data_IF_762706829962
#
_entry.id   IF_762706829962
#
_cell.length_a   1.000
_cell.length_b   1.000
_cell.length_c   1.000
_cell.angle_alpha   90.00
_cell.angle_beta   90.00
_cell.angle_gamma   90.00
#
_symmetry.space_group_name_H-M   'P 1'
#
loop_
_entity.id
_entity.type
_entity.pdbx_description
1 polymer ?
#
# COMPACT_ATOMS: atom_id res chain seq x y z
N UNK A 1 -23.34 -0.67 59.57
CA UNK A 1 -24.33 -0.95 57.76
C UNK A 1 -22.82 -0.32 56.98
N UNK A 2 -22.05 -1.40 56.44
CA UNK A 2 -20.99 -0.48 56.00
C UNK A 2 -21.57 0.04 54.52
N UNK A 3 -21.53 0.85 53.74
CA UNK A 3 -21.75 1.55 52.23
C UNK A 3 -20.86 0.76 51.71
N UNK A 4 -21.48 -0.10 50.48
CA UNK A 4 -20.42 -0.82 49.42
C UNK A 4 -20.08 0.50 48.22
N UNK A 5 -18.85 0.99 48.06
CA UNK A 5 -18.07 1.46 47.29
C UNK A 5 -18.91 1.51 45.89
N UNK A 6 -19.68 2.13 45.39
CA UNK A 6 -20.06 2.49 43.86
C UNK A 6 -18.59 2.37 42.72
N UNK A 7 -18.88 1.21 42.08
CA UNK A 7 -17.72 0.99 40.77
C UNK A 7 -17.72 1.79 39.90
N UNK A 8 -16.42 2.17 39.97
CA UNK A 8 -15.67 2.91 39.39
C UNK A 8 -15.77 3.65 37.85
N UNK A 9 -16.11 4.64 37.29
CA UNK A 9 -15.84 4.82 36.16
C UNK A 9 -15.33 4.37 35.13
N UNK A 10 -16.38 3.39 33.93
CA UNK A 10 -15.55 2.90 33.33
C UNK A 10 -15.24 3.93 32.23
N UNK A 11 -14.10 4.09 31.63
CA UNK A 11 -14.06 5.29 30.93
C UNK A 11 -14.12 5.03 29.86
N UNK A 12 -15.78 4.72 28.89
CA UNK A 12 -15.84 4.06 27.36
C UNK A 12 -15.23 4.89 26.59
N UNK A 13 -14.52 4.87 26.14
CA UNK A 13 -13.98 4.52 24.96
C UNK A 13 -14.74 4.82 23.95
N UNK A 14 -14.54 6.23 23.40
CA UNK A 14 -15.50 6.70 22.47
C UNK A 14 -14.37 6.36 20.95
N UNK A 15 -14.80 5.58 20.16
CA UNK A 15 -14.70 5.74 18.82
C UNK A 15 -15.41 6.54 18.02
N UNK A 16 -14.00 7.16 17.56
CA UNK A 16 -14.14 8.57 16.55
C UNK A 16 -14.07 7.60 14.84
N UNK A 17 -13.27 6.53 14.70
CA UNK A 17 -13.29 6.41 13.09
C UNK A 17 -13.56 4.68 13.27
N UNK A 18 -14.07 4.14 12.39
CA UNK A 18 -13.36 2.63 12.17
C UNK A 18 -13.14 2.79 10.49
N UNK A 19 -12.33 1.66 10.31
CA UNK A 19 -12.28 1.30 8.82
C UNK A 19 -11.24 0.10 8.68
N UNK A 20 -11.43 -0.55 7.55
CA UNK A 20 -10.56 -1.80 7.01
C UNK A 20 -9.49 -1.93 6.65
N UNK A 21 -8.82 -2.68 6.64
CA UNK A 21 -7.51 -3.08 5.79
C UNK A 21 -7.62 -4.58 5.33
N UNK A 22 -7.15 -4.46 4.03
CA UNK A 22 -6.83 -5.76 3.42
C UNK A 22 -5.54 -5.62 2.46
N UNK A 23 -4.70 -6.73 2.09
CA UNK A 23 -3.26 -6.67 1.49
C UNK A 23 -3.33 -7.85 1.23
N UNK A 24 -2.10 -7.87 -0.09
CA UNK A 24 -1.84 -8.93 0.00
C UNK A 24 -2.81 -10.01 -0.36
N UNK A 25 -4.24 -9.91 -1.49
CA UNK A 25 -5.23 -10.32 -2.23
C UNK A 25 -4.33 -11.49 -3.20
N UNK A 26 -3.41 -10.97 -3.93
CA UNK A 26 -2.86 -12.04 -5.09
C UNK A 26 -3.69 -12.59 -5.34
N UNK A 27 -4.98 -12.58 -6.04
CA UNK A 27 -6.22 -12.86 -6.28
C UNK A 27 -5.50 -13.57 -7.72
N UNK A 28 -5.67 -15.03 -8.52
CA UNK A 28 -5.62 -15.67 -9.72
C UNK A 28 -6.47 -16.35 -10.16
N UNK A 29 -7.33 -16.51 -11.57
CA UNK A 29 -7.84 -18.03 -11.50
C UNK A 29 -6.82 -19.03 -11.57
N UNK A 30 -5.68 -19.65 -10.77
CA UNK A 30 -4.67 -21.02 -11.08
C UNK A 30 -5.23 -21.78 -9.97
N UNK A 31 -4.54 -22.79 -10.08
CA UNK A 31 -3.87 -23.81 -9.27
C UNK A 31 -3.40 -23.05 -7.84
N UNK A 32 -3.50 -23.09 -6.82
CA UNK A 32 -2.70 -23.12 -5.71
C UNK A 32 -0.73 -23.23 -6.03
N UNK A 33 -0.20 -22.62 -5.38
CA UNK A 33 1.01 -22.90 -5.70
C UNK A 33 2.47 -22.61 -4.44
N UNK A 34 3.46 -22.77 -4.72
CA UNK A 34 4.31 -22.11 -3.71
C UNK A 34 4.70 -20.74 -3.86
N UNK A 35 5.43 -19.98 -3.11
CA UNK A 35 6.28 -19.01 -3.23
C UNK A 35 7.40 -19.47 -3.75
N UNK A 36 8.11 -17.93 -3.89
CA UNK A 36 9.55 -18.34 -4.74
C UNK A 36 10.68 -19.36 -4.05
N UNK A 37 10.73 -19.22 -2.40
CA UNK A 37 11.79 -19.83 -2.13
C UNK A 37 11.05 -21.48 -1.75
N UNK A 38 9.67 -21.64 -1.48
CA UNK A 38 8.98 -23.54 -1.09
C UNK A 38 9.26 -23.53 -0.15
N UNK A 39 8.64 -22.18 0.76
CA UNK A 39 8.73 -22.44 2.07
C UNK A 39 6.95 -22.08 2.17
N UNK A 40 6.13 -21.05 1.67
CA UNK A 40 4.70 -20.88 1.33
C UNK A 40 3.96 -21.53 0.46
N UNK A 41 2.31 -21.56 1.34
CA UNK A 41 1.36 -22.31 -0.06
C UNK A 41 1.06 -20.96 -0.10
N UNK A 42 0.32 -20.58 -1.88
CA UNK A 42 -0.20 -19.84 -2.31
C UNK A 42 -1.53 -19.86 -2.59
N UNK A 43 -2.75 -19.79 -1.88
CA UNK A 43 -4.01 -20.10 -2.46
C UNK A 43 -4.54 -19.04 -3.09
N UNK A 44 -4.06 -19.18 -4.37
CA UNK A 44 -4.77 -17.72 -5.14
C UNK A 44 -6.32 -18.00 -5.63
N UNK A 45 -7.11 -18.59 -5.64
CA UNK A 45 -8.78 -18.67 -5.94
C UNK A 45 -8.92 -18.49 -4.49
N UNK A 46 -8.39 -19.11 -3.41
CA UNK A 46 -9.32 -18.92 -2.19
C UNK A 46 -9.19 -17.44 -1.55
N UNK A 47 -8.11 -16.40 -2.04
CA UNK A 47 -7.96 -15.49 -1.82
C UNK A 47 -9.28 -14.31 -1.89
N UNK A 48 -10.20 -15.09 -2.81
CA UNK A 48 -11.03 -14.07 -3.06
C UNK A 48 -12.54 -14.62 -2.47
N UNK A 49 -12.05 -15.49 -1.64
CA UNK A 49 -12.89 -16.08 -0.67
C UNK A 49 -12.64 -15.62 0.75
N UNK A 50 -11.35 -15.27 1.07
CA UNK A 50 -11.06 -14.94 2.39
C UNK A 50 -11.59 -13.04 2.08
N UNK A 51 -10.93 -12.57 1.04
CA UNK A 51 -12.11 -11.17 1.03
C UNK A 51 -12.83 -11.15 1.11
N UNK A 52 -14.00 -11.56 0.42
CA UNK A 52 -15.43 -11.69 0.81
C UNK A 52 -15.91 -12.10 2.15
N UNK A 53 -14.75 -12.87 2.97
CA UNK A 53 -15.42 -12.96 4.36
C UNK A 53 -14.93 -11.80 5.10
N UNK A 54 -13.96 -11.20 4.75
CA UNK A 54 -13.28 -9.92 4.97
C UNK A 54 -14.67 -8.84 5.28
N UNK A 55 -14.54 -8.74 3.56
CA UNK A 55 -15.66 -7.52 3.80
C UNK A 55 -17.00 -7.72 4.61
N UNK A 56 -17.76 -9.11 4.62
CA UNK A 56 -18.66 -9.73 5.36
C UNK A 56 -18.76 -9.02 6.67
N UNK A 57 -17.94 -9.77 7.46
CA UNK A 57 -16.98 -9.38 8.67
C UNK A 57 -17.34 -7.51 8.49
N UNK A 58 -17.09 -7.02 8.07
CA UNK A 58 -16.60 -5.44 8.20
C UNK A 58 -18.61 -4.68 8.06
N UNK A 59 -18.50 -5.24 7.25
CA UNK A 59 -19.95 -5.07 6.73
C UNK A 59 -21.22 -5.31 7.75
N UNK A 60 -21.14 -6.33 8.42
CA UNK A 60 -22.21 -6.99 9.81
C UNK A 60 -21.39 -6.31 11.87
N UNK A 61 -20.36 -5.29 11.49
CA UNK A 61 -19.94 -5.11 12.55
C UNK A 61 -20.75 -3.87 13.19
N UNK A 62 -20.91 -3.94 14.36
CA UNK A 62 -22.06 -2.63 15.22
C UNK A 62 -21.35 -1.44 14.78
N UNK A 63 -20.24 -1.20 14.52
CA UNK A 63 -19.73 0.16 13.94
C UNK A 63 -18.95 -0.09 12.86
N UNK A 64 -19.89 0.13 11.73
CA UNK A 64 -19.43 -0.14 10.45
C UNK A 64 -18.25 0.57 9.66
N UNK A 65 -17.64 0.03 9.13
CA UNK A 65 -16.21 1.03 8.96
C UNK A 65 -16.71 2.08 7.65
N UNK A 66 -16.04 3.24 7.83
CA UNK A 66 -16.26 4.31 7.14
C UNK A 66 -15.56 4.19 5.88
N UNK A 67 -14.63 3.33 5.54
CA UNK A 67 -13.64 3.55 4.64
C UNK A 67 -13.35 2.33 4.01
N UNK A 68 -12.15 1.56 3.36
CA UNK A 68 -11.10 0.22 3.59
C UNK A 68 -9.98 0.78 2.51
N UNK A 69 -8.72 0.97 3.21
CA UNK A 69 -7.10 0.58 2.56
C UNK A 69 -7.37 -0.79 1.83
N UNK A 70 -7.02 -0.13 0.98
CA UNK A 70 -6.15 -2.16 -0.11
C UNK A 70 -4.67 -1.22 -0.41
N UNK A 71 -4.07 -2.33 0.47
CA UNK A 71 -2.51 -2.06 0.27
C UNK A 71 -1.78 -2.55 -0.65
N UNK A 72 -2.21 -2.84 -1.62
CA UNK A 72 -1.30 -3.57 -2.95
C UNK A 72 -1.59 -4.89 -3.25
N UNK A 73 -1.35 -5.00 -3.63
CA UNK A 73 -1.30 -6.69 -4.44
C UNK A 73 -2.67 -7.11 -4.41
N UNK A 74 -3.70 -6.20 -5.74
CA UNK A 74 -4.92 -7.12 -5.54
C UNK A 74 -5.45 -8.41 -6.47
N UNK A 75 -4.34 -8.42 -7.37
CA UNK A 75 -3.68 -9.53 -8.33
C UNK A 75 -2.53 -10.34 -8.58
N UNK A 76 -2.58 -11.25 -8.63
CA UNK A 76 -1.47 -12.35 -8.68
C UNK A 76 -0.76 -12.22 -10.27
N UNK A 77 0.58 -11.90 -10.03
CA UNK A 77 1.30 -12.06 -11.33
C UNK A 77 0.94 -13.19 -12.06
N UNK A 78 0.62 -14.61 -11.88
CA UNK A 78 -0.15 -15.30 -12.72
C UNK A 78 -1.08 -14.86 -13.14
N UNK A 79 -1.75 -13.59 -13.01
CA UNK A 79 -3.01 -13.74 -14.18
C UNK A 79 -1.87 -12.91 -15.47
N UNK A 80 -1.15 -12.47 -15.38
CA UNK A 80 -0.39 -12.26 -16.55
C UNK A 80 0.17 -13.50 -17.91
N UNK A 81 0.16 -14.99 -17.15
CA UNK A 81 0.76 -15.98 -17.80
C UNK A 81 -0.47 -15.86 -18.71
N UNK A 82 -1.79 -15.67 -18.98
CA UNK A 82 -3.15 -15.86 -19.84
C UNK A 82 -3.13 -14.57 -20.79
N UNK A 83 -2.46 -13.61 -20.62
CA UNK A 83 -2.63 -12.14 -21.22
C UNK A 83 -3.11 -11.20 -20.01
N UNK A 84 -3.56 -9.91 -21.28
CA UNK A 84 -3.84 -8.58 -20.05
C UNK A 84 -5.51 -9.15 -19.72
N UNK A 85 -5.95 -9.40 -20.60
CA UNK A 85 -7.49 -10.07 -20.72
C UNK A 85 -7.83 -10.88 -19.26
N UNK A 86 -7.10 -11.83 -18.77
CA UNK A 86 -7.06 -12.49 -17.92
C UNK A 86 -6.29 -11.80 -16.47
N UNK A 87 -5.67 -11.04 -16.39
CA UNK A 87 -5.46 -9.43 -15.66
C UNK A 87 -6.64 -8.92 -15.46
N UNK A 88 -7.26 -8.34 -16.46
CA UNK A 88 -8.72 -7.71 -15.95
C UNK A 88 -9.68 -8.19 -15.75
N UNK A 89 -9.80 -9.91 -16.12
CA UNK A 89 -10.71 -10.96 -15.53
C UNK A 89 -10.49 -10.94 -13.51
N UNK A 90 -9.53 -11.15 -13.05
CA UNK A 90 -9.09 -11.48 -11.85
C UNK A 90 -8.97 -9.82 -11.41
N UNK A 91 -8.55 -8.93 -12.09
CA UNK A 91 -8.99 -7.32 -11.04
C UNK A 91 -10.26 -6.93 -10.94
N UNK A 92 -11.37 -7.38 -11.86
CA UNK A 92 -12.78 -6.96 -11.92
C UNK A 92 -13.26 -7.95 -10.68
N UNK A 93 -12.52 -9.53 -10.74
CA UNK A 93 -13.15 -10.22 -9.73
C UNK A 93 -12.97 -9.77 -8.42
N UNK A 94 -11.97 -9.10 -8.29
CA UNK A 94 -11.49 -8.65 -6.94
C UNK A 94 -12.58 -7.25 -6.78
N UNK A 95 -12.37 -6.66 -7.22
CA UNK A 95 -13.10 -5.41 -7.23
C UNK A 95 -14.32 -5.30 -6.99
N UNK A 96 -14.74 -6.45 -7.66
CA UNK A 96 -16.77 -6.81 -7.32
C UNK A 96 -16.63 -6.77 -6.04
N UNK A 97 -15.58 -7.99 -5.57
CA UNK A 97 -15.98 -8.08 -4.04
C UNK A 97 -15.42 -6.65 -2.91
N UNK A 98 -14.80 -5.88 -3.68
CA UNK A 98 -14.73 -4.57 -2.57
C UNK A 98 -15.62 -3.63 -2.71
N UNK A 99 -16.47 -3.41 -3.83
CA UNK A 99 -17.45 -2.60 -4.03
C UNK A 99 -18.76 -2.91 -3.42
N UNK A 100 -18.36 -3.81 -3.14
CA UNK A 100 -19.88 -4.93 -2.30
C UNK A 100 -20.37 -4.23 -0.77
N UNK A 101 -18.91 -3.36 -0.36
CA UNK A 101 -18.41 -2.88 1.21
C UNK A 101 -19.47 -1.52 1.01
N UNK A 102 -19.62 -1.10 -0.37
CA UNK A 102 -20.85 0.10 -0.20
C UNK A 102 -20.19 1.44 0.67
N UNK A 103 -18.51 1.03 0.44
CA UNK A 103 -17.75 2.59 1.16
C UNK A 103 -16.70 3.14 -0.07
N UNK A 104 -15.80 4.08 0.21
CA UNK A 104 -14.82 4.52 -0.56
C UNK A 104 -13.45 3.11 0.16
N UNK A 105 -12.72 2.94 -1.25
CA UNK A 105 -11.54 2.21 -0.98
C UNK A 105 -10.69 2.77 -2.13
N UNK A 106 -9.63 2.82 -0.58
CA UNK A 106 -8.13 3.77 -0.79
C UNK A 106 -7.29 2.70 -0.92
N UNK A 107 -6.73 2.48 -2.34
CA UNK A 107 -6.26 1.75 -3.26
C UNK A 107 -4.30 1.82 -3.36
N UNK A 108 -3.18 1.49 -2.37
CA UNK A 108 -2.14 1.38 -2.74
C UNK A 108 -2.00 0.29 -3.80
N UNK A 109 -0.85 0.64 -4.83
CA UNK A 109 -0.01 -0.32 -5.78
C UNK A 109 0.67 -0.93 -5.45
N UNK A 110 0.84 -2.51 -5.75
CA UNK A 110 1.77 -3.54 -5.17
C UNK A 110 2.53 -3.41 -6.52
N UNK A 111 3.37 -4.41 -6.62
CA UNK A 111 4.88 -5.13 -7.39
C UNK A 111 3.91 -6.34 -8.32
N UNK A 112 2.69 -6.70 -8.16
CA UNK A 112 2.06 -7.88 -8.71
C UNK A 112 0.92 -7.30 -9.60
N UNK A 113 0.77 -5.81 -9.05
CA UNK A 113 -0.14 -5.04 -9.70
C UNK A 113 0.32 -4.91 -10.89
N UNK A 114 1.86 -3.82 -10.84
CA UNK A 114 2.48 -3.54 -11.55
C UNK A 114 3.28 -4.70 -12.70
N UNK A 115 3.01 -5.93 -12.21
CA UNK A 115 3.45 -7.04 -13.45
C UNK A 115 2.20 -7.20 -14.06
N UNK A 116 1.20 -7.18 -13.88
CA UNK A 116 0.17 -6.95 -14.68
C UNK A 116 -0.68 -5.63 -15.51
N UNK A 117 -0.02 -4.43 -14.92
CA UNK A 117 -0.73 -3.33 -15.73
C UNK A 117 0.31 -2.10 -15.27
N UNK A 118 0.34 -1.72 -16.43
CA UNK A 118 0.99 -0.21 -16.34
C UNK A 118 1.13 0.47 -15.40
N UNK A 119 2.24 1.64 -15.05
CA UNK A 119 1.32 2.66 -14.13
C UNK A 119 -0.05 3.51 -14.58
N UNK A 120 0.06 3.91 -15.66
CA UNK A 120 -0.77 4.51 -16.75
C UNK A 120 -2.47 4.29 -16.38
N UNK A 121 -2.51 2.75 -16.15
CA UNK A 121 -3.59 2.13 -16.42
C UNK A 121 -4.05 2.41 -14.97
N UNK A 122 -3.47 2.52 -13.44
CA UNK A 122 -4.06 2.52 -12.90
C UNK A 122 -4.30 3.71 -11.83
N UNK A 123 -3.55 4.75 -12.70
CA UNK A 123 -3.85 6.29 -12.63
C UNK A 123 -5.28 6.54 -13.30
N UNK A 124 -5.46 5.75 -14.41
CA UNK A 124 -6.37 6.17 -15.12
C UNK A 124 -7.79 5.15 -14.57
N UNK A 125 -7.96 4.04 -14.02
CA UNK A 125 -8.92 3.45 -13.53
C UNK A 125 -8.64 3.51 -12.25
N UNK A 126 -8.20 2.98 -11.14
CA UNK A 126 -8.27 3.31 -9.66
C UNK A 126 -8.81 4.55 -9.22
N UNK A 127 -7.68 5.59 -9.18
CA UNK A 127 -7.37 6.77 -8.76
C UNK A 127 -8.85 7.35 -9.46
N UNK A 128 -9.21 7.69 -10.62
CA UNK A 128 -10.16 8.13 -11.34
C UNK A 128 -11.74 7.79 -10.32
N UNK A 129 -11.79 6.97 -9.78
CA UNK A 129 -13.06 6.58 -9.31
C UNK A 129 -12.85 7.54 -7.77
N UNK A 130 -11.96 7.45 -7.47
CA UNK A 130 -11.79 8.11 -6.08
C UNK A 130 -11.54 9.78 -6.35
N UNK A 131 -11.57 10.58 -7.59
CA UNK A 131 -11.70 11.54 -7.48
C UNK A 131 -12.94 12.26 -7.63
N UNK A 132 -13.88 11.21 -8.29
CA UNK A 132 -15.25 11.31 -7.75
C UNK A 132 -15.67 11.86 -6.97
N UNK A 133 -15.22 11.48 -5.02
CA UNK A 133 -15.56 11.82 -4.27
C UNK A 133 -14.48 12.87 -3.90
N UNK A 134 -13.51 13.76 -4.68
CA UNK A 134 -12.72 14.68 -4.15
C UNK A 134 -12.19 15.37 -5.58
N UNK A 135 -13.03 16.81 -5.80
CA UNK A 135 -13.49 17.45 -7.04
C UNK A 135 -11.98 18.49 -7.40
N UNK A 136 -11.48 18.61 -6.54
CA UNK A 136 -9.55 19.20 -7.05
C UNK A 136 -8.78 18.12 -7.13
N UNK A 137 -8.79 16.96 -7.12
CA UNK A 137 -7.81 15.72 -7.39
C UNK A 137 -7.07 15.35 -8.74
N UNK A 138 -6.68 15.68 -9.66
CA UNK A 138 -6.39 15.49 -10.50
C UNK A 138 -4.39 14.66 -10.48
N UNK A 139 -4.72 13.32 -10.30
CA UNK A 139 -3.87 12.43 -9.66
C UNK A 139 -2.62 12.29 -10.80
N UNK A 140 -1.89 12.98 -11.38
CA UNK A 140 -0.98 11.73 -12.12
C UNK A 140 -0.56 11.24 -11.86
N UNK A 141 -0.42 10.53 -10.41
CA UNK A 141 0.82 10.20 -9.41
C UNK A 141 -0.15 9.34 -8.50
N UNK A 142 0.74 8.07 -8.35
CA UNK A 142 -0.02 6.95 -7.43
C UNK A 142 0.15 6.64 -5.98
N UNK A 143 0.37 8.36 -5.52
CA UNK A 143 0.52 8.56 -4.20
C UNK A 143 -0.30 9.80 -4.29
N UNK A 144 -0.64 9.69 -2.89
CA UNK A 144 -2.00 10.70 -2.71
C UNK A 144 -2.48 10.70 -0.62
N UNK A 145 -2.90 12.24 -0.71
CA UNK A 145 -3.71 12.25 1.04
C UNK A 145 -5.20 12.99 0.79
N UNK A 146 -5.69 11.84 2.17
CA UNK A 146 -7.31 12.54 2.24
C UNK A 146 -7.29 12.83 3.32
N UNK A 147 -8.16 13.50 3.41
CA UNK A 147 -8.66 13.33 5.49
C UNK A 147 -9.64 12.80 6.12
N UNK A 148 -9.90 11.60 6.53
CA UNK A 148 -9.82 10.21 6.73
C UNK A 148 -11.28 10.41 8.13
N UNK A 149 -10.47 11.99 8.87
CA UNK A 149 -11.37 12.15 10.41
C UNK A 149 -10.80 14.04 10.26
N UNK A 150 -11.86 14.68 11.05
CA UNK A 150 -11.18 16.42 10.80
C UNK A 150 -9.86 16.49 11.62
N UNK A 151 -9.78 15.35 12.27
CA UNK A 151 -8.00 14.98 12.74
C UNK A 151 -7.64 14.12 12.71
N UNK A 152 -7.63 13.37 11.44
CA UNK A 152 -6.88 12.11 10.44
C UNK A 152 -6.75 12.13 9.23
N UNK A 153 -5.41 12.37 9.13
CA UNK A 153 -5.15 12.66 7.66
C UNK A 153 -4.33 10.97 7.32
N UNK A 154 -4.96 10.40 5.72
CA UNK A 154 -4.19 9.44 5.27
C UNK A 154 -3.45 9.98 4.32
N UNK A 155 -2.11 9.37 4.18
CA UNK A 155 -1.22 9.37 3.44
C UNK A 155 -0.34 8.27 2.59
N UNK A 156 -0.70 8.33 1.49
CA UNK A 156 -0.58 6.98 0.72
C UNK A 156 0.56 7.02 -0.13
N UNK A 157 1.36 6.68 -0.15
CA UNK A 157 3.10 6.70 -0.74
C UNK A 157 3.15 5.26 -2.22
N UNK A 158 3.51 5.82 -2.91
CA UNK A 158 3.99 5.08 -4.16
C UNK A 158 5.52 4.69 -3.78
N UNK A 159 5.68 3.51 -3.14
CA UNK A 159 6.93 2.77 -3.26
C UNK A 159 7.48 2.24 -4.60
N UNK A 160 7.16 2.02 -5.32
CA UNK A 160 7.59 2.39 -6.75
C UNK A 160 7.42 2.79 -7.73
N UNK A 161 7.44 4.42 -7.40
CA UNK A 161 7.67 5.11 -8.24
C UNK A 161 9.30 4.91 -8.62
N UNK A 162 10.36 4.67 -7.92
CA UNK A 162 11.46 4.48 -8.15
C UNK A 162 11.81 2.81 -8.43
N UNK A 163 10.95 2.48 -9.51
CA UNK A 163 11.04 0.60 -10.03
C UNK A 163 11.64 0.59 -11.13
N UNK A 164 11.70 -0.53 -11.43
CA UNK A 164 11.82 -1.53 -12.77
C UNK A 164 10.69 -2.29 -13.07
N UNK A 165 9.62 -1.63 -11.94
CA UNK A 165 8.41 -2.20 -12.61
C UNK A 165 7.08 -0.97 -13.03
N UNK A 166 6.25 -1.48 -14.05
CA UNK A 166 5.18 -0.47 -14.17
C UNK A 166 5.18 0.36 -15.27
N UNK A 167 6.61 0.51 -15.69
CA UNK A 167 7.00 1.71 -16.93
C UNK A 167 6.69 0.73 -18.34
N UNK A 168 6.24 -0.23 -18.62
CA UNK A 168 6.12 -0.69 -20.16
C UNK A 168 5.83 -0.10 -20.62
N UNK A 169 5.60 1.11 -20.88
CA UNK A 169 4.77 1.91 -22.00
C UNK A 169 5.68 3.61 -21.69
N UNK A 170 6.93 3.73 -20.80
CA UNK A 170 7.21 4.39 -20.95
C UNK A 170 8.92 4.40 -19.98
N UNK A 171 9.46 3.61 -21.14
CA UNK A 171 10.94 3.22 -21.17
C UNK A 171 11.77 3.85 -20.90
N UNK A 172 11.63 5.35 -21.01
CA UNK A 172 12.55 6.89 -21.03
C UNK A 172 12.06 7.11 -19.69
N UNK A 173 11.21 7.05 -18.68
CA UNK A 173 10.77 7.47 -18.06
C UNK A 173 12.02 7.57 -17.00
N UNK A 174 12.84 8.61 -16.56
CA UNK A 174 13.61 9.07 -15.06
C UNK A 174 13.87 8.31 -14.08
N UNK A 175 12.68 7.79 -13.74
CA UNK A 175 12.61 7.05 -12.55
C UNK A 175 12.66 5.66 -12.48
N UNK A 176 12.47 5.35 -14.24
CA UNK A 176 12.80 3.68 -14.46
C UNK A 176 14.16 3.51 -14.55
N UNK A 177 14.78 4.21 -15.45
CA UNK A 177 16.53 4.24 -15.43
C UNK A 177 16.92 4.17 -14.54
N UNK A 178 16.94 5.24 -13.54
CA UNK A 178 17.41 5.31 -12.12
C UNK A 178 17.19 4.04 -11.39
N UNK A 179 16.16 3.60 -11.29
CA UNK A 179 16.14 2.24 -10.49
C UNK A 179 16.68 1.03 -11.51
N UNK A 180 16.84 0.56 -12.76
CA UNK A 180 18.09 0.15 -13.43
C UNK A 180 19.09 0.38 -12.97
N UNK A 181 19.61 1.56 -12.88
CA UNK A 181 21.08 1.66 -12.38
C UNK A 181 21.16 1.41 -11.20
N UNK A 182 20.49 1.96 -10.47
CA UNK A 182 20.73 1.30 -8.64
C UNK A 182 20.51 -0.18 -8.00
N UNK A 183 19.68 -0.90 -9.14
CA UNK A 183 19.85 -2.54 -8.97
C UNK A 183 20.86 -2.79 -9.66
N UNK A 184 21.37 -2.14 -10.92
CA UNK A 184 22.95 -3.02 -11.48
C UNK A 184 24.02 -2.38 -10.52
N UNK A 185 24.22 -1.52 -9.85
CA UNK A 185 24.96 -1.13 -8.99
C UNK A 185 25.02 -1.85 -8.24
N UNK A 186 24.20 -2.71 -7.32
CA UNK A 186 24.33 -3.17 -5.64
C UNK A 186 23.80 -4.88 -6.28
N UNK A 187 22.71 -4.57 -7.00
CA UNK A 187 22.58 -6.62 -7.48
C UNK A 187 23.70 -7.54 -8.15
N UNK A 188 25.03 -7.71 -7.70
CA UNK A 188 25.08 -8.75 -8.64
C UNK A 188 24.32 -9.86 -9.92
N UNK A 189 23.17 -10.18 -9.16
CA UNK A 189 23.09 -11.35 -9.97
C UNK A 189 22.46 -11.02 -11.43
N UNK A 190 22.52 -11.90 -12.57
CA UNK A 190 21.84 -11.89 -13.81
C UNK A 190 20.50 -11.50 -13.44
N UNK A 191 19.58 -12.44 -12.42
CA UNK A 191 18.18 -12.04 -12.63
C UNK A 191 18.01 -11.02 -11.30
N UNK A 192 17.51 -9.91 -11.37
CA UNK A 192 17.41 -9.12 -10.46
C UNK A 192 16.32 -9.20 -9.39
N UNK A 193 15.42 -10.50 -9.60
CA UNK A 193 14.84 -10.98 -8.72
C UNK A 193 15.51 -11.46 -7.62
N UNK A 194 16.82 -12.47 -7.74
CA UNK A 194 17.89 -13.37 -7.09
C UNK A 194 18.57 -12.34 -6.04
N UNK A 195 18.14 -12.73 -4.63
CA UNK A 195 19.01 -11.89 -3.60
C UNK A 195 19.92 -12.87 -3.29
N UNK A 196 20.37 -13.57 -3.60
CA UNK A 196 21.49 -14.64 -3.39
C UNK A 196 22.71 -14.17 -3.35
N UNK A 197 23.82 -13.78 -1.99
CA UNK A 197 24.69 -13.27 -1.92
C UNK A 197 24.47 -11.63 -1.27
N UNK A 198 23.10 -11.09 -1.03
CA UNK A 198 22.52 -10.18 -0.28
C UNK A 198 22.26 -10.04 0.96
N UNK A 199 22.61 -9.48 1.82
CA UNK A 199 22.46 -9.61 3.25
C UNK A 199 21.92 -8.30 4.00
N UNK A 200 21.70 -8.72 4.77
CA UNK A 200 20.69 -7.62 5.73
C UNK A 200 19.71 -6.52 5.24
N UNK A 201 19.97 -5.24 4.91
CA UNK A 201 19.53 -4.09 4.14
C UNK A 201 19.74 -4.51 2.44
N UNK A 202 20.10 -5.16 2.45
CA UNK A 202 20.65 -4.87 0.59
C UNK A 202 19.76 -6.10 0.05
N UNK A 203 18.95 -6.82 0.83
CA UNK A 203 18.33 -7.82 0.26
C UNK A 203 17.48 -6.90 -0.30
N UNK A 204 17.08 -5.46 -0.35
CA UNK A 204 15.88 -4.76 -0.86
C UNK A 204 16.02 -4.29 -2.25
N UNK A 205 17.59 -4.70 -2.76
CA UNK A 205 18.00 -4.29 -3.92
C UNK A 205 17.40 -5.70 -5.28
N UNK A 206 16.11 -6.05 -5.22
CA UNK A 206 15.53 -6.54 -5.96
C UNK A 206 14.65 -6.39 -6.73
N UNK A 207 14.57 -6.60 -7.96
CA UNK A 207 13.32 -5.96 -8.97
C UNK A 207 11.74 -5.90 -8.54
N UNK A 208 11.65 -6.59 -7.46
CA UNK A 208 10.53 -6.92 -6.65
C UNK A 208 9.85 -5.84 -5.64
N UNK A 209 11.38 -5.39 -5.64
CA UNK A 209 10.80 -3.89 -5.14
C UNK A 209 10.84 -2.24 -5.63
N UNK A 210 10.59 -1.32 -5.26
CA UNK A 210 11.06 -0.03 -5.58
C UNK A 210 11.78 0.90 -4.27
N UNK A 211 11.75 2.41 -4.57
CA UNK A 211 11.87 2.95 -3.96
C UNK A 211 10.94 4.22 -3.98
N UNK A 212 11.11 5.81 -3.05
CA UNK A 212 10.24 6.47 -3.29
C UNK A 212 11.35 8.31 -3.62
N UNK A 213 10.97 8.56 -4.66
CA UNK A 213 11.64 9.73 -5.74
C UNK A 213 11.89 10.76 -4.55
N UNK A 214 12.39 11.69 -4.65
CA UNK A 214 13.07 12.91 -3.98
C UNK A 214 11.68 14.09 -3.48
N UNK A 215 11.17 14.13 -5.15
CA UNK A 215 9.96 14.83 -5.27
C UNK A 215 8.76 14.17 -4.33
N UNK A 216 8.81 13.07 -4.57
CA UNK A 216 7.40 12.28 -3.53
C UNK A 216 8.10 12.52 -2.16
N UNK A 217 9.32 12.58 -1.56
CA UNK A 217 9.36 12.68 -0.14
C UNK A 217 9.48 14.38 0.29
N UNK A 218 10.04 14.92 -0.90
CA UNK A 218 9.82 16.25 -0.52
C UNK A 218 7.93 16.96 -0.54
N UNK A 219 7.14 16.50 -1.52
CA UNK A 219 5.81 16.81 -1.07
C UNK A 219 4.90 15.48 0.13
N UNK A 220 5.56 15.13 0.78
CA UNK A 220 5.22 14.11 1.87
C UNK A 220 5.56 15.06 3.17
N UNK A 221 7.07 15.92 3.23
CA UNK A 221 7.39 16.89 3.95
C UNK A 221 6.32 17.50 4.36
N UNK A 222 5.75 18.58 3.30
CA UNK A 222 5.36 19.45 3.03
C UNK A 222 3.65 19.17 3.62
N UNK A 223 2.64 17.82 3.29
CA UNK A 223 2.06 17.09 3.84
C UNK A 223 2.00 16.89 5.18
N UNK A 224 3.25 16.48 5.96
CA UNK A 224 3.47 16.42 7.08
C UNK A 224 3.42 17.88 7.98
N UNK A 225 4.12 18.78 7.44
CA UNK A 225 3.93 20.82 7.66
C UNK A 225 3.00 20.86 8.30
N UNK A 226 1.97 21.01 6.76
CA UNK A 226 0.68 21.09 6.88
C UNK A 226 0.15 20.44 7.98
N UNK A 227 -0.15 19.06 8.25
CA UNK A 227 -0.97 18.50 9.21
C UNK A 227 -0.19 18.67 10.62
N UNK A 228 0.98 19.32 11.04
CA UNK A 228 1.71 19.76 12.32
C UNK A 228 0.08 20.86 12.50
N UNK A 229 0.54 21.79 11.55
CA UNK A 229 -0.21 22.98 12.25
C UNK A 229 -1.35 22.95 11.63
N UNK A 230 -2.35 21.86 11.64
CA UNK A 230 -3.29 21.52 11.71
C UNK A 230 -3.96 20.62 12.47
N UNK A 231 -3.22 20.12 13.46
CA UNK A 231 -2.85 19.32 14.55
C UNK A 231 -3.75 18.10 14.31
N UNK A 232 -3.51 17.88 13.25
CA UNK A 232 -3.74 16.63 12.42
C UNK A 232 -2.57 15.24 12.67
N UNK A 233 -3.85 13.68 13.35
CA UNK A 233 -3.06 12.76 13.17
C UNK A 233 -2.82 12.58 11.43
N UNK A 234 -1.58 11.47 11.72
CA UNK A 234 -0.95 11.15 10.01
C UNK A 234 -1.11 9.75 10.31
N UNK A 235 -1.83 9.06 9.34
CA UNK A 235 -1.57 7.45 9.26
C UNK A 235 -0.88 7.38 7.11
N UNK A 236 0.25 6.69 7.73
CA UNK A 236 1.19 6.33 6.49
C UNK A 236 1.06 5.16 5.66
N UNK A 237 0.15 4.82 4.55
CA UNK A 237 0.35 3.75 4.10
C UNK A 237 1.24 3.69 2.64
N UNK A 238 1.84 2.60 2.80
CA UNK A 238 2.40 1.45 1.86
C UNK A 238 2.25 0.82 1.40
N UNK A 239 2.79 0.04 0.39
CA UNK A 239 3.24 -1.47 -0.05
C UNK A 239 4.23 -2.12 0.56
N UNK A 240 5.79 -1.23 0.15
CA UNK A 240 6.71 -1.83 0.63
C UNK A 240 6.65 -1.90 2.11
N UNK A 241 7.02 -2.08 3.21
CA UNK A 241 7.60 -1.95 4.45
C UNK A 241 8.75 -1.42 4.93
N UNK A 242 9.85 -1.54 4.13
CA UNK A 242 11.30 -0.84 4.37
C UNK A 242 11.36 0.28 3.73
N UNK A 243 11.03 1.25 4.26
CA UNK A 243 11.35 2.79 3.70
C UNK A 243 12.72 2.96 4.29
N UNK A 244 13.87 2.77 4.06
CA UNK A 244 14.84 3.55 4.44
C UNK A 244 14.61 4.96 3.71
N UNK A 245 14.35 5.65 4.67
CA UNK A 245 14.62 7.03 3.87
C UNK A 245 16.18 7.91 4.35
N UNK A 246 16.97 7.86 2.95
CA UNK A 246 18.13 8.86 3.16
C UNK A 246 17.83 10.22 3.04
N UNK A 247 17.47 10.35 4.10
CA UNK A 247 17.05 12.14 3.95
C UNK A 247 17.37 12.63 5.54
N UNK A 248 18.47 13.57 5.17
CA UNK A 248 19.24 14.03 6.79
C UNK A 248 17.94 15.11 7.50
N UNK A 249 16.99 15.33 6.41
CA UNK A 249 15.67 16.51 6.82
C UNK A 249 14.43 15.40 7.59
N UNK A 250 14.57 14.43 7.52
CA UNK A 250 13.64 13.45 8.05
C UNK A 250 13.87 13.30 9.61
N UNK A 251 14.83 14.01 10.12
CA UNK A 251 14.97 13.85 11.64
C UNK A 251 13.30 13.60 12.58
N UNK A 252 13.13 13.10 12.89
CA UNK A 252 11.82 12.68 13.13
C UNK A 252 11.18 13.72 14.45
N UNK A 253 10.20 15.11 14.13
CA UNK A 253 9.50 15.87 14.74
C UNK A 253 8.31 14.63 15.07
N UNK A 254 8.19 13.71 15.20
CA UNK A 254 6.73 13.14 15.15
C UNK A 254 6.66 11.86 16.81
N UNK A 255 6.44 12.58 17.64
CA UNK A 255 6.11 11.85 18.86
C UNK A 255 4.96 10.49 18.75
N UNK A 256 4.13 10.85 17.99
CA UNK A 256 2.94 10.04 17.61
C UNK A 256 2.67 8.92 16.45
N UNK A 257 3.85 8.88 16.64
CA UNK A 257 3.95 7.38 14.89
C UNK A 257 3.73 5.91 15.41
N UNK A 258 2.55 5.74 16.05
CA UNK A 258 2.21 4.04 16.17
C UNK A 258 2.63 3.17 15.17
N UNK A 259 3.36 2.80 14.65
CA UNK A 259 4.18 1.50 13.61
C UNK A 259 3.50 0.83 13.68
N UNK A 260 2.32 -0.01 13.09
CA UNK A 260 2.32 -1.10 13.51
C UNK A 260 2.64 -2.13 12.43
N UNK A 261 3.39 -1.35 11.20
CA UNK A 261 4.12 -2.86 11.07
C UNK A 261 6.47 -2.22 11.02
N UNK A 262 6.89 -3.42 11.52
CA UNK A 262 8.30 -3.25 11.73
C UNK A 262 8.76 -2.31 10.87
N UNK A 263 9.75 -1.09 11.30
CA UNK A 263 10.78 -0.97 10.57
C UNK A 263 10.89 -0.34 10.01
N UNK A 264 10.86 1.55 10.33
CA UNK A 264 11.27 2.48 9.76
C UNK A 264 12.38 2.90 10.51
N UNK A 265 13.86 2.77 9.38
CA UNK A 265 15.25 3.10 9.97
C UNK A 265 15.52 4.61 9.07
N UNK A 266 15.73 5.32 9.89
CA UNK A 266 16.38 6.44 9.52
C UNK A 266 17.63 6.87 10.18
N UNK A 267 18.50 6.53 8.88
CA UNK A 267 20.10 7.30 9.12
C UNK A 267 20.01 8.48 8.77
N UNK A 268 20.99 9.28 9.74
CA UNK A 268 21.68 10.34 10.08
C UNK A 268 22.96 10.25 9.27
N UNK A 269 23.07 10.71 8.58
CA UNK A 269 24.66 11.26 8.22
C UNK A 269 25.01 12.58 8.57
#
# INVERSE_FOLDING_TARGET
MAEKPTNQNVSTWRVHLTFGIVTDIQYADCKDGMDYTYTRRRYYRNALNQVKAAILCMSSNSHPVRFLLQLGDIIDRKSSTQGAESCRKALNSVLNVLSSLHRPVYHVIGNHDLQCFPRTFYVDSLLKNISSNMPSATFPHLHYTFLAHEKLRVVALDTFEISVLGYGDQLDNVSYKLAQEMIRAHNPNVDTSDITGLEGVNRRWASYNGGVSRDQLQWLAQVLEKAKWNEENIIIITHVSNLTAHVSNLTAHVSNLTAHVSNLTAHVS
#
